data_IF_362083160419
#
_entry.id   IF_362083160419
#
_cell.length_a   1.000
_cell.length_b   1.000
_cell.length_c   1.000
_cell.angle_alpha   90.00
_cell.angle_beta   90.00
_cell.angle_gamma   90.00
#
_symmetry.space_group_name_H-M   'P 1'
#
loop_
_entity.id
_entity.type
_entity.pdbx_description
1 polymer ?
#
# COMPACT_ATOMS: atom_id res chain seq x y z
N UNK A 1 13.19 8.15 9.97
CA UNK A 1 12.32 7.51 9.37
C UNK A 1 12.97 6.01 9.48
N UNK A 2 12.49 4.99 10.13
CA UNK A 2 13.03 3.85 10.37
C UNK A 2 12.87 3.22 8.84
N UNK A 3 14.13 2.14 8.72
CA UNK A 3 13.77 1.53 7.06
C UNK A 3 12.82 0.58 6.67
N UNK A 4 12.04 -0.25 8.12
CA UNK A 4 10.98 -0.57 8.01
C UNK A 4 9.81 -0.12 7.93
N UNK A 5 9.86 1.49 8.29
CA UNK A 5 8.78 2.44 8.78
C UNK A 5 8.58 3.00 7.99
N UNK A 6 8.85 3.01 6.18
CA UNK A 6 8.25 4.20 4.94
C UNK A 6 6.83 3.79 5.53
N UNK A 7 6.45 5.95 4.90
CA UNK A 7 5.36 5.67 5.56
C UNK A 7 4.22 5.59 4.43
N UNK A 8 3.01 4.65 4.94
CA UNK A 8 1.80 3.98 4.21
C UNK A 8 0.89 4.32 4.63
N UNK A 9 -0.21 5.59 4.46
CA UNK A 9 -1.22 6.42 5.14
C UNK A 9 -2.26 6.02 3.75
N UNK A 10 -3.16 5.14 4.44
CA UNK A 10 -4.65 4.80 3.30
C UNK A 10 -5.27 6.30 3.19
N UNK A 11 -5.96 6.64 2.67
CA UNK A 11 -6.45 8.06 1.97
C UNK A 11 -8.07 7.58 1.89
N UNK A 12 -9.51 7.85 2.22
CA UNK A 12 -10.59 7.46 2.41
C UNK A 12 -11.51 8.80 2.27
N UNK A 13 -12.82 8.44 1.92
CA UNK A 13 -13.34 9.08 2.12
C UNK A 13 -14.61 9.59 3.53
N UNK A 14 -15.30 10.29 3.35
CA UNK A 14 -16.10 10.60 4.87
C UNK A 14 -17.07 9.13 4.68
N UNK A 15 -16.91 8.06 4.04
CA UNK A 15 -17.84 6.48 4.12
C UNK A 15 -16.70 5.77 4.75
N UNK A 16 -14.82 5.78 4.47
CA UNK A 16 -14.03 5.57 4.65
C UNK A 16 -13.78 4.35 3.59
N UNK A 17 -14.10 4.75 2.33
CA UNK A 17 -14.03 4.16 0.93
C UNK A 17 -12.69 4.62 0.72
N UNK A 18 -11.64 4.00 0.28
CA UNK A 18 -10.11 3.81 -0.27
C UNK A 18 -10.01 4.89 -1.31
N UNK A 19 -9.36 6.27 -1.36
CA UNK A 19 -9.12 7.19 -2.77
C UNK A 19 -7.95 6.87 -3.25
N UNK A 20 -7.18 6.34 -2.18
CA UNK A 20 -5.64 6.02 -2.30
C UNK A 20 -4.61 6.12 -1.67
N UNK A 21 -3.50 6.40 -1.57
CA UNK A 21 -2.56 6.29 -0.66
C UNK A 21 -1.70 7.16 -0.55
N UNK A 22 -0.88 8.39 0.87
CA UNK A 22 0.18 8.75 1.14
C UNK A 22 1.50 7.70 1.30
N UNK A 23 2.62 8.09 0.58
CA UNK A 23 4.09 7.59 1.04
C UNK A 23 4.87 8.73 1.23
N UNK A 24 5.89 7.92 1.89
CA UNK A 24 7.01 9.45 1.92
C UNK A 24 7.59 9.43 0.37
N UNK A 25 7.82 8.42 -0.56
CA UNK A 25 8.41 8.88 -1.89
C UNK A 25 6.97 9.98 -2.45
N UNK A 26 5.85 9.91 -2.51
CA UNK A 26 4.63 10.87 -2.86
C UNK A 26 5.20 12.22 -1.93
N UNK A 27 5.39 12.26 -0.54
CA UNK A 27 5.84 13.05 0.02
C UNK A 27 7.15 14.26 -0.60
N UNK A 28 7.91 13.11 -1.12
CA UNK A 28 9.26 13.72 -1.40
C UNK A 28 8.96 14.35 -3.16
N UNK A 29 8.25 13.59 -3.67
CA UNK A 29 8.50 13.89 -5.25
C UNK A 29 7.58 14.71 -5.65
N UNK A 30 6.25 14.60 -5.07
CA UNK A 30 5.05 15.45 -5.59
C UNK A 30 4.92 16.58 -4.43
N UNK A 31 5.30 16.79 -3.02
CA UNK A 31 5.08 17.80 -1.85
C UNK A 31 6.87 18.79 -2.41
N UNK A 32 7.55 17.94 -1.81
CA UNK A 32 8.62 18.76 -1.86
C UNK A 32 9.58 19.19 -3.12
N UNK A 33 9.46 18.10 -4.34
CA UNK A 33 10.46 18.15 -5.28
C UNK A 33 9.48 19.05 -6.10
N UNK A 34 7.91 19.26 -6.46
CA UNK A 34 7.46 20.52 -6.79
C UNK A 34 6.81 21.35 -5.98
N UNK A 35 7.50 21.81 -5.40
CA UNK A 35 7.56 23.13 -4.30
C UNK A 35 6.00 23.40 -3.82
N UNK A 36 5.05 22.41 -3.41
CA UNK A 36 4.23 22.28 -2.72
C UNK A 36 4.75 22.90 -1.36
N UNK A 37 3.68 23.21 -0.97
CA UNK A 37 3.45 23.94 0.73
C UNK A 37 2.44 23.38 1.48
N UNK A 38 3.18 22.55 2.51
CA UNK A 38 2.05 21.94 3.18
C UNK A 38 1.07 22.76 3.50
N UNK A 39 1.36 23.57 4.07
CA UNK A 39 0.36 24.09 4.89
C UNK A 39 -0.94 24.85 3.98
N UNK A 40 -0.69 24.95 2.32
CA UNK A 40 -1.51 24.99 1.52
C UNK A 40 -1.72 23.91 0.76
N UNK A 41 -1.07 22.91 0.82
CA UNK A 41 -1.87 22.03 0.30
C UNK A 41 -2.48 20.50 0.42
N UNK A 42 -3.34 20.50 -0.06
CA UNK A 42 -4.12 19.03 0.56
C UNK A 42 -3.61 17.89 -0.01
N UNK A 43 -4.15 16.53 0.87
CA UNK A 43 -3.66 15.24 0.43
C UNK A 43 -3.68 15.14 -0.95
N UNK A 44 -5.03 15.17 -1.05
CA UNK A 44 -5.60 15.27 -2.66
C UNK A 44 -4.52 14.69 -3.52
N UNK A 45 -3.76 16.19 -3.52
CA UNK A 45 -2.90 16.69 -4.10
C UNK A 45 -1.61 15.98 -4.61
N UNK A 46 -1.42 15.52 -3.48
CA UNK A 46 -0.22 14.58 -3.16
C UNK A 46 0.10 13.02 -3.08
N UNK A 47 -1.54 12.59 -2.81
CA UNK A 47 -1.51 11.40 -3.03
C UNK A 47 -1.18 10.69 -3.70
N UNK A 48 -0.62 9.01 -3.62
CA UNK A 48 -1.12 8.40 -5.56
C UNK A 48 -2.83 7.59 -5.55
N UNK A 49 -3.34 7.74 -6.43
CA UNK A 49 -4.92 7.28 -6.71
C UNK A 49 -4.83 5.47 -6.90
N UNK A 50 -6.11 5.09 -7.35
CA UNK A 50 -5.76 3.45 -7.69
C UNK A 50 -5.40 2.81 -6.50
N UNK A 51 -5.90 2.49 -4.98
CA UNK A 51 -5.33 1.84 -3.86
C UNK A 51 -5.49 0.89 -4.50
N UNK A 52 -4.79 -0.13 -4.40
CA UNK A 52 -4.50 -1.94 -4.36
C UNK A 52 -5.55 -2.19 -3.37
N UNK A 53 -6.43 -3.48 -3.58
CA UNK A 53 -7.80 -3.46 -2.45
C UNK A 53 -7.38 -5.17 -2.19
N UNK A 54 -8.32 -5.83 -1.23
CA UNK A 54 -8.10 -6.94 -1.34
C UNK A 54 -9.65 -7.25 -0.57
N UNK A 55 -10.48 -7.85 -0.66
CA UNK A 55 -11.91 -8.15 0.14
C UNK A 55 -11.72 -8.72 1.49
N UNK A 56 -12.43 -8.41 2.73
CA UNK A 56 -12.18 -8.94 4.11
C UNK A 56 -11.99 -10.77 3.99
N UNK A 57 -13.28 -11.23 3.13
CA UNK A 57 -13.33 -12.98 3.20
C UNK A 57 -12.75 -13.24 1.89
N UNK A 58 -11.98 -12.62 1.47
CA UNK A 58 -10.78 -13.19 0.43
C UNK A 58 -9.80 -14.60 0.68
N UNK A 59 -9.40 -14.98 0.01
CA UNK A 59 -8.49 -16.17 0.74
C UNK A 59 -7.44 -14.85 0.56
N UNK A 60 -6.17 -15.29 1.61
CA UNK A 60 -5.64 -14.29 1.52
C UNK A 60 -3.85 -14.65 0.76
N UNK A 61 -4.40 -15.70 -0.60
CA UNK A 61 -4.04 -15.62 -1.76
C UNK A 61 -3.97 -14.62 -2.94
N UNK A 62 -5.14 -14.00 -2.72
CA UNK A 62 -5.73 -12.76 -3.70
C UNK A 62 -4.92 -11.60 -3.18
N UNK A 63 -4.79 -11.41 -1.64
CA UNK A 63 -4.13 -10.49 -1.64
C UNK A 63 -2.24 -10.36 -2.02
N UNK A 64 -1.93 -11.56 -2.00
CA UNK A 64 -0.55 -11.32 -2.29
C UNK A 64 -0.55 -11.57 -4.30
N UNK A 65 -1.32 -12.43 -4.46
CA UNK A 65 -1.25 -12.26 -6.12
C UNK A 65 -1.55 -10.65 -6.78
N UNK A 66 -2.13 -9.91 -5.65
CA UNK A 66 -2.66 -8.47 -6.15
C UNK A 66 -1.35 -7.41 -5.56
N UNK A 67 -0.77 -7.98 -4.73
CA UNK A 67 0.71 -7.12 -4.67
C UNK A 67 1.64 -7.34 -5.33
N UNK A 68 1.84 -8.83 -5.95
CA UNK A 68 2.78 -8.52 -6.56
C UNK A 68 2.58 -8.24 -8.14
N UNK A 69 1.16 -8.45 -8.24
CA UNK A 69 0.82 -8.03 -10.09
C UNK A 69 0.97 -6.53 -9.75
N UNK A 70 0.75 -5.38 -8.69
CA UNK A 70 0.87 -3.85 -8.86
C UNK A 70 2.16 -3.86 -7.92
N UNK A 71 3.03 -4.65 -7.80
CA UNK A 71 4.26 -4.18 -6.87
C UNK A 71 4.36 -3.61 -5.65
N UNK A 72 3.00 -3.86 -4.96
CA UNK A 72 3.54 -3.18 -3.88
C UNK A 72 3.41 -4.31 -2.68
N UNK A 73 4.04 -3.68 -1.86
CA UNK A 73 4.01 -4.57 0.01
C UNK A 73 3.06 -4.64 0.56
N UNK A 74 1.55 -3.29 0.53
CA UNK A 74 1.10 -3.31 1.14
C UNK A 74 -0.36 -3.29 0.70
N UNK A 75 -1.37 -3.69 1.24
CA UNK A 75 -2.79 -3.94 0.54
C UNK A 75 -3.60 -3.29 1.71
N UNK A 76 -4.64 -2.53 0.69
CA UNK A 76 -6.29 -2.31 2.08
C UNK A 76 -6.68 -3.51 1.96
N UNK A 77 -7.41 -3.66 3.22
CA UNK A 77 -8.77 -4.78 3.07
C UNK A 77 -9.79 -3.62 3.28
N UNK A 78 -11.17 -4.07 2.63
CA UNK A 78 -12.63 -3.61 2.51
C UNK A 78 -13.20 -4.92 3.12
N UNK A 79 -13.90 -4.21 3.88
CA UNK A 79 -15.34 -4.79 4.00
C UNK A 79 -16.33 -4.92 2.42
N UNK A 80 -18.08 -5.20 3.34
CA UNK A 80 -18.25 -5.56 1.82
C UNK A 80 -19.23 -4.65 1.29
N UNK A 81 -19.40 -3.20 2.16
CA UNK A 81 -19.39 -1.84 1.65
C UNK A 81 -18.03 -1.09 0.88
N UNK A 82 -17.08 -1.71 0.66
CA UNK A 82 -15.85 -1.40 0.39
C UNK A 82 -14.91 -0.41 1.67
N UNK A 83 -15.72 -0.16 2.49
CA UNK A 83 -15.01 0.48 3.36
C UNK A 83 -13.91 -0.16 4.14
N UNK A 84 -12.89 0.68 4.24
CA UNK A 84 -11.24 0.58 4.97
C UNK A 84 -11.81 -0.01 5.98
N UNK A 85 -10.99 -1.75 6.33
CA UNK A 85 -10.94 -2.27 7.93
C UNK A 85 -9.77 -2.22 8.05
N UNK A 86 -8.77 -2.16 6.93
CA UNK A 86 -7.35 -2.99 7.53
C UNK A 86 -6.13 -2.63 6.22
N UNK A 87 -4.71 -2.56 7.06
CA UNK A 87 -4.22 -2.94 5.92
C UNK A 87 -3.44 -4.19 5.88
N UNK A 88 -2.94 -4.97 5.30
CA UNK A 88 -2.35 -6.01 5.14
C UNK A 88 -0.55 -5.46 4.46
N UNK A 89 0.61 -6.52 4.91
CA UNK A 89 1.79 -6.31 4.97
C UNK A 89 2.25 -7.06 4.52
N UNK A 90 3.21 -7.41 3.79
CA UNK A 90 3.96 -8.15 2.80
C UNK A 90 4.69 -8.95 3.95
N UNK A 91 5.05 -8.02 5.26
CA UNK A 91 5.80 -8.86 6.53
C UNK A 91 5.11 -9.37 6.97
N UNK A 92 3.45 -8.82 7.40
CA UNK A 92 2.59 -9.97 8.04
C UNK A 92 2.50 -11.33 7.63
N UNK A 93 2.24 -11.43 5.89
CA UNK A 93 2.13 -12.22 5.49
C UNK A 93 3.47 -13.20 5.60
N UNK A 94 4.73 -12.97 5.32
CA UNK A 94 5.99 -13.81 6.12
C UNK A 94 6.20 -14.28 7.27
N UNK A 95 5.70 -13.69 8.15
CA UNK A 95 5.35 -13.71 9.74
C UNK A 95 4.44 -15.63 9.65
N UNK A 96 3.85 -15.49 8.95
CA UNK A 96 2.25 -16.28 8.89
C UNK A 96 2.59 -17.40 8.16
N UNK A 97 3.11 -17.34 7.16
CA UNK A 97 3.79 -18.54 6.18
C UNK A 97 5.22 -18.76 6.11
N UNK A 98 5.52 -20.08 6.01
CA UNK A 98 6.69 -21.09 6.24
C UNK A 98 7.48 -21.29 4.83
N UNK A 99 8.86 -21.02 5.46
CA UNK A 99 10.22 -21.73 4.47
C UNK A 99 9.79 -20.80 2.62
N UNK A 100 10.16 -21.82 2.08
CA UNK A 100 10.43 -20.91 0.53
C UNK A 100 9.77 -20.06 0.00
N UNK A 101 8.15 -20.28 0.44
CA UNK A 101 7.36 -19.60 -0.27
C UNK A 101 6.91 -18.51 0.11
N UNK A 102 7.69 -18.22 1.26
CA UNK A 102 7.51 -16.98 1.76
C UNK A 102 8.50 -16.01 1.15
N UNK A 103 9.84 -16.49 1.20
CA UNK A 103 10.90 -15.88 0.54
C UNK A 103 11.42 -15.82 -0.96
N UNK A 104 10.06 -16.42 -1.56
CA UNK A 104 9.69 -16.57 -2.87
C UNK A 104 9.36 -15.33 -3.13
N UNK A 105 7.99 -15.27 -2.37
CA UNK A 105 6.85 -13.70 -2.51
C UNK A 105 7.86 -12.49 -2.27
N UNK A 106 8.78 -12.84 -1.46
CA UNK A 106 9.54 -11.39 -0.28
C UNK A 106 10.30 -10.82 -2.00
N UNK A 107 10.89 -12.03 -2.85
CA UNK A 107 11.81 -11.79 -4.06
C UNK A 107 11.22 -11.29 -4.89
N UNK A 108 10.13 -11.79 -5.70
CA UNK A 108 9.36 -11.22 -6.29
C UNK A 108 9.06 -9.65 -6.09
N UNK A 109 7.77 -9.58 -5.21
CA UNK A 109 8.18 -8.10 -5.01
C UNK A 109 9.15 -7.04 -4.73
N UNK A 110 10.03 -7.44 -4.52
CA UNK A 110 11.43 -6.77 -4.34
C UNK A 110 11.94 -6.31 -6.04
N UNK A 111 11.79 -7.36 -6.56
CA UNK A 111 12.66 -7.58 -7.73
C UNK A 111 12.07 -6.83 -8.63
N UNK A 112 10.36 -7.09 -8.55
CA UNK A 112 9.72 -5.75 -8.88
C UNK A 112 9.55 -4.55 -9.11
N UNK A 113 9.82 -3.94 -7.69
CA UNK A 113 9.68 -2.83 -7.29
C UNK A 113 11.01 -2.10 -7.82
N UNK A 114 12.26 -2.79 -7.78
CA UNK A 114 13.66 -2.54 -8.46
C UNK A 114 13.28 -2.28 -9.98
N UNK A 115 12.86 -3.56 -10.55
CA UNK A 115 12.74 -2.65 -12.17
C UNK A 115 12.26 -2.09 -12.56
N UNK A 116 11.21 -0.79 -11.75
CA UNK A 116 10.08 0.15 -11.54
C UNK A 116 11.19 1.56 -11.51
#
# INVERSE_FOLDING_TARGET
MTPAGAIHLPVVDDEAHPLGAITDRDLTVRAVAEDHRPGQTRVREVMSGHPVTCGLWDDLRVAEERMVEHHKSRIMCVNEAGALVGIISLADIAEREEGAQALQLLREVSRHASEA
#
